data_IF_656167798621
#
_entry.id   IF_656167798621
#
_cell.length_a   1.000
_cell.length_b   1.000
_cell.length_c   1.000
_cell.angle_alpha   90.00
_cell.angle_beta   90.00
_cell.angle_gamma   90.00
#
_symmetry.space_group_name_H-M   'P 1'
#
loop_
_entity.id
_entity.type
_entity.pdbx_description
1 polymer ?
#
# COMPACT_ATOMS: atom_id res chain seq x y z
N UNK A 1 10.88 5.59 21.12
CA UNK A 1 10.89 5.36 19.84
C UNK A 1 11.32 4.16 19.61
N UNK A 2 9.80 3.17 19.88
CA UNK A 2 10.58 1.47 19.38
C UNK A 2 10.35 1.48 17.76
N UNK A 3 11.94 0.93 17.69
CA UNK A 3 12.43 0.17 16.64
C UNK A 3 11.75 -0.58 15.93
N UNK A 4 10.71 -0.26 14.70
CA UNK A 4 10.07 -1.30 13.79
C UNK A 4 10.97 -2.41 12.72
N UNK A 5 12.18 -2.01 13.38
CA UNK A 5 13.15 -2.88 12.28
C UNK A 5 13.52 -4.28 13.53
N UNK A 6 12.93 -4.39 14.34
CA UNK A 6 13.36 -5.60 15.24
C UNK A 6 12.17 -6.24 15.20
N UNK A 7 10.64 -6.19 14.71
CA UNK A 7 9.62 -7.20 14.91
C UNK A 7 10.00 -8.34 14.16
N UNK A 8 10.27 -9.91 14.76
CA UNK A 8 10.47 -10.83 14.65
C UNK A 8 9.46 -11.21 13.28
N UNK A 9 9.92 -11.95 11.85
CA UNK A 9 8.91 -11.90 10.90
C UNK A 9 7.88 -12.66 11.16
N UNK A 10 8.25 -13.46 12.41
CA UNK A 10 7.57 -14.29 12.94
C UNK A 10 6.09 -13.77 13.65
N UNK A 11 6.22 -12.81 14.44
CA UNK A 11 5.37 -11.93 14.90
C UNK A 11 4.44 -11.14 14.11
N UNK A 12 4.26 -10.85 12.73
CA UNK A 12 3.82 -10.29 11.71
C UNK A 12 2.88 -11.76 11.45
N UNK A 13 3.53 -12.55 11.09
CA UNK A 13 2.86 -13.76 10.35
C UNK A 13 1.74 -14.48 11.32
N UNK A 14 2.12 -13.99 12.94
CA UNK A 14 0.73 -14.36 14.31
C UNK A 14 0.42 -13.39 13.76
N UNK A 15 0.34 -12.30 13.93
CA UNK A 15 -0.78 -11.40 13.71
C UNK A 15 -1.49 -11.25 12.90
N UNK A 16 -1.17 -11.66 11.13
CA UNK A 16 -2.02 -12.14 10.35
C UNK A 16 -2.76 -13.25 11.01
N UNK A 17 -2.66 -14.72 11.31
CA UNK A 17 -3.36 -15.56 11.80
C UNK A 17 -4.00 -14.87 12.86
N UNK A 18 -3.85 -14.24 13.78
CA UNK A 18 -4.40 -13.96 14.72
C UNK A 18 -5.92 -13.22 14.39
N UNK A 19 -5.79 -12.08 13.41
CA UNK A 19 -6.50 -11.15 13.02
C UNK A 19 -7.34 -11.66 11.75
N UNK A 20 -6.91 -12.28 10.85
CA UNK A 20 -7.77 -12.76 9.45
C UNK A 20 -8.34 -14.30 10.12
N UNK A 21 -7.28 -15.07 10.70
CA UNK A 21 -7.66 -16.51 10.67
C UNK A 21 -8.59 -17.23 12.08
N UNK A 22 -8.11 -15.91 13.01
CA UNK A 22 -8.71 -16.58 14.80
C UNK A 22 -8.36 -17.46 14.87
N UNK A 23 -6.93 -18.13 14.46
CA UNK A 23 -5.89 -18.95 15.05
C UNK A 23 -5.30 -18.55 16.01
N UNK A 24 -5.16 -19.04 17.26
CA UNK A 24 -4.56 -18.86 18.47
C UNK A 24 -3.47 -19.56 18.90
N UNK A 25 -3.22 -20.54 18.18
CA UNK A 25 -2.32 -21.84 18.59
C UNK A 25 -1.00 -21.79 17.32
N UNK A 26 0.08 -21.02 18.03
CA UNK A 26 1.35 -21.24 16.89
C UNK A 26 1.50 -22.63 16.26
N UNK A 27 1.46 -22.75 14.86
CA UNK A 27 1.40 -23.74 14.39
C UNK A 27 2.91 -23.59 13.34
N UNK A 28 4.25 -23.66 13.39
CA UNK A 28 5.11 -23.60 12.84
C UNK A 28 5.08 -23.96 11.61
N UNK A 29 4.20 -24.72 11.08
CA UNK A 29 4.20 -25.45 9.58
C UNK A 29 3.39 -24.14 8.80
N UNK A 30 2.65 -23.58 9.12
CA UNK A 30 1.82 -22.74 8.91
C UNK A 30 2.04 -21.63 8.57
N UNK A 31 2.96 -21.32 9.51
CA UNK A 31 3.56 -19.79 9.48
C UNK A 31 4.61 -20.08 8.55
N UNK A 32 5.19 -21.36 8.22
CA UNK A 32 6.50 -21.93 7.25
C UNK A 32 5.57 -21.46 5.72
N UNK A 33 4.49 -22.20 6.04
CA UNK A 33 3.62 -21.64 4.50
C UNK A 33 3.31 -20.20 4.00
N UNK A 34 2.77 -19.75 5.16
CA UNK A 34 2.61 -18.38 4.79
C UNK A 34 3.92 -17.56 4.77
N UNK A 35 5.39 -17.79 5.82
CA UNK A 35 6.50 -17.07 5.30
C UNK A 35 7.05 -17.53 3.80
N UNK A 36 6.89 -18.70 3.35
CA UNK A 36 6.78 -19.23 1.57
C UNK A 36 6.55 -18.46 0.60
N UNK A 37 4.86 -18.33 0.90
CA UNK A 37 4.01 -17.48 0.37
C UNK A 37 4.09 -16.25 0.01
N UNK A 38 4.85 -15.27 1.20
CA UNK A 38 4.67 -13.95 1.45
C UNK A 38 6.41 -13.51 0.23
N UNK A 39 7.42 -14.73 0.07
CA UNK A 39 8.73 -14.86 -0.43
C UNK A 39 8.11 -14.72 -1.82
N UNK A 40 6.96 -15.22 -2.33
CA UNK A 40 6.82 -15.22 -3.67
C UNK A 40 5.70 -14.25 -4.08
N UNK A 41 5.97 -13.03 -3.64
CA UNK A 41 5.36 -12.17 -4.02
C UNK A 41 6.08 -11.16 -4.59
N UNK A 42 6.38 -10.99 -6.40
CA UNK A 42 6.77 -10.20 -6.71
C UNK A 42 6.51 -8.45 -6.44
N UNK A 43 7.73 -7.99 -5.77
CA UNK A 43 7.43 -6.58 -5.55
C UNK A 43 6.60 -4.99 -5.64
N UNK A 44 6.59 -5.32 -6.97
CA UNK A 44 6.28 -4.70 -7.68
C UNK A 44 5.07 -4.89 -8.33
N UNK A 45 4.48 -5.85 -9.17
CA UNK A 45 3.56 -6.45 -9.79
C UNK A 45 2.17 -6.24 -8.22
N UNK A 46 2.56 -6.87 -7.37
CA UNK A 46 2.10 -6.86 -5.56
C UNK A 46 1.49 -5.53 -5.05
N UNK A 47 2.30 -4.84 -5.24
CA UNK A 47 2.18 -3.53 -4.64
C UNK A 47 1.04 -2.89 -5.78
N UNK A 48 1.20 -2.55 -6.85
CA UNK A 48 0.01 -2.04 -8.11
C UNK A 48 -1.29 -2.72 -7.82
N UNK A 49 -1.06 -3.89 -7.59
CA UNK A 49 -2.73 -5.26 -7.21
C UNK A 49 -3.17 -4.19 -6.01
N UNK A 50 -2.13 -4.31 -4.67
CA UNK A 50 -2.96 -3.66 -3.60
C UNK A 50 -2.86 -2.47 -3.09
N UNK A 51 -2.34 -1.60 -4.17
CA UNK A 51 -3.08 -0.05 -4.66
C UNK A 51 -4.51 0.01 -4.62
N UNK A 52 -4.69 -0.86 -6.47
CA UNK A 52 -5.93 -1.47 -6.59
C UNK A 52 -7.33 -1.74 -5.96
N UNK A 53 -6.61 -2.77 -5.17
CA UNK A 53 -7.62 -3.48 -4.23
C UNK A 53 -8.13 -2.75 -3.18
N UNK A 54 -7.60 -1.55 -2.66
CA UNK A 54 -7.30 -0.70 -1.98
C UNK A 54 -6.79 -1.03 -0.27
N UNK A 55 -5.82 -2.15 -0.40
CA UNK A 55 -5.15 -2.78 0.75
C UNK A 55 -5.13 -2.31 2.19
N UNK A 56 -5.23 -2.46 2.77
CA UNK A 56 -4.70 -1.70 4.14
C UNK A 56 -3.32 -1.25 4.11
N UNK A 57 -3.37 0.00 4.65
CA UNK A 57 -1.68 0.23 5.02
C UNK A 57 -0.67 -0.08 5.43
N UNK A 58 -0.80 -1.02 6.48
CA UNK A 58 -0.08 -2.07 7.05
C UNK A 58 0.79 -2.69 6.08
N UNK A 59 -0.29 -3.36 4.63
CA UNK A 59 0.13 -4.09 3.39
C UNK A 59 1.08 -3.14 2.78
N UNK A 60 0.64 -1.61 2.60
CA UNK A 60 1.48 -0.85 1.90
C UNK A 60 2.86 -0.64 2.22
N UNK A 61 3.15 -0.72 3.80
CA UNK A 61 4.10 0.03 4.06
C UNK A 61 5.09 -1.69 4.38
N UNK A 62 4.39 -2.37 4.45
CA UNK A 62 5.16 -3.64 4.61
C UNK A 62 5.68 -3.82 2.95
N UNK A 63 4.71 -3.95 2.01
CA UNK A 63 5.85 -4.06 0.50
C UNK A 63 6.40 -2.65 0.33
N UNK A 64 6.30 -1.69 0.70
CA UNK A 64 7.34 -0.71 0.36
C UNK A 64 8.70 -0.65 1.22
N UNK A 65 8.56 -1.63 2.33
CA UNK A 65 9.99 -1.99 3.07
C UNK A 65 10.17 -2.60 2.03
N UNK A 66 10.25 -3.63 1.04
CA UNK A 66 10.49 -4.81 0.40
C UNK A 66 10.64 -4.43 -1.04
N UNK A 67 10.23 -3.44 -1.58
CA UNK A 67 10.33 -2.82 -3.03
C UNK A 67 10.29 -1.13 -3.62
N UNK A 68 10.63 -0.79 -3.76
CA UNK A 68 10.29 0.62 -4.80
C UNK A 68 9.51 0.57 -5.58
N UNK A 69 8.36 1.01 -5.26
CA UNK A 69 7.20 0.91 -6.32
C UNK A 69 7.74 1.58 -7.62
N UNK A 70 6.87 1.46 -8.48
CA UNK A 70 6.34 2.26 -9.89
C UNK A 70 5.16 3.02 -9.19
N UNK A 71 5.82 4.13 -8.79
CA UNK A 71 4.66 5.11 -7.96
C UNK A 71 3.90 5.65 -8.92
N UNK A 72 4.24 6.11 -10.49
CA UNK A 72 2.81 6.60 -11.27
C UNK A 72 1.98 5.45 -11.84
N UNK A 73 2.38 4.38 -12.11
CA UNK A 73 1.83 3.06 -11.98
C UNK A 73 0.38 3.09 -10.59
N UNK A 74 0.66 3.11 -9.65
CA UNK A 74 0.47 2.76 -7.96
C UNK A 74 -0.50 3.42 -7.83
N UNK A 75 -0.01 4.64 -8.61
CA UNK A 75 -1.32 6.25 -7.98
C UNK A 75 -2.15 5.78 -9.05
N UNK A 76 -1.81 5.57 -10.21
CA UNK A 76 -3.01 5.75 -11.23
C UNK A 76 -3.98 4.75 -10.64
N UNK A 77 -3.34 2.96 -10.40
CA UNK A 77 -4.21 2.20 -10.10
C UNK A 77 -5.50 2.28 -8.79
N UNK A 78 -4.40 3.43 -7.55
CA UNK A 78 -5.15 3.83 -6.17
C UNK A 78 -6.40 4.90 -6.86
N UNK A 79 -6.22 5.89 -7.56
CA UNK A 79 -7.11 6.53 -8.32
C UNK A 79 -8.41 6.43 -9.49
N UNK A 80 -7.49 5.24 -9.99
CA UNK A 80 -8.75 4.21 -11.32
C UNK A 80 -10.07 4.03 -9.95
N UNK A 81 -9.51 3.40 -9.16
CA UNK A 81 -10.61 2.31 -8.34
C UNK A 81 -11.29 2.99 -7.01
N UNK A 82 -10.67 4.58 -7.00
CA UNK A 82 -10.92 5.69 -5.89
C UNK A 82 -11.03 5.27 -4.80
N UNK A 83 -9.40 4.46 -4.34
CA UNK A 83 -9.39 4.33 -3.08
C UNK A 83 -8.30 5.83 -2.22
N UNK A 84 -9.16 6.48 -1.97
CA UNK A 84 -8.88 8.01 -1.36
C UNK A 84 -7.44 7.75 -0.28
N UNK A 85 -8.22 6.85 0.88
CA UNK A 85 -7.10 6.45 2.05
C UNK A 85 -5.66 5.73 1.44
N UNK A 86 -5.87 5.11 0.57
CA UNK A 86 -4.30 5.16 0.00
C UNK A 86 -3.71 6.27 -0.95
N UNK A 87 -4.40 7.10 -1.50
CA UNK A 87 -3.87 8.02 -2.35
C UNK A 87 -3.39 9.18 -1.14
N UNK A 88 -3.68 9.51 0.15
CA UNK A 88 -3.61 10.03 1.01
C UNK A 88 -2.34 9.17 1.81
N UNK A 89 -2.16 8.16 2.01
CA UNK A 89 -1.13 7.57 2.72
C UNK A 89 -0.17 7.33 1.52
N UNK A 90 -0.30 7.43 0.51
CA UNK A 90 0.81 7.73 -0.34
C UNK A 90 1.73 9.22 -0.52
N UNK A 91 0.68 10.44 -0.78
CA UNK A 91 0.98 11.81 -0.54
C UNK A 91 1.52 11.88 0.97
N UNK A 92 1.45 11.56 2.46
CA UNK A 92 1.93 11.73 3.50
C UNK A 92 3.56 10.89 3.44
N UNK A 93 3.86 9.86 2.88
CA UNK A 93 5.13 9.24 2.30
C UNK A 93 6.40 9.95 2.01
N UNK A 94 5.52 11.02 1.13
CA UNK A 94 6.52 12.21 0.60
C UNK A 94 7.33 12.91 1.30
N UNK A 95 7.15 13.27 2.50
CA UNK A 95 7.82 13.48 3.69
C UNK A 95 9.33 12.52 3.52
N UNK A 96 8.66 11.28 4.04
CA UNK A 96 9.97 10.58 4.25
C UNK A 96 10.59 10.14 3.17
N UNK A 97 10.82 10.64 1.84
CA UNK A 97 11.14 10.88 0.79
C UNK A 97 10.71 8.98 0.39
N UNK A 98 10.06 8.88 0.66
CA UNK A 98 9.61 7.21 -0.05
C UNK A 98 8.28 7.15 -0.13
N UNK A 99 7.97 8.35 -1.16
CA UNK A 99 6.23 8.55 -1.61
C UNK A 99 6.45 9.47 -3.01
N UNK A 100 5.41 8.92 -4.17
CA UNK A 100 5.13 9.79 -4.95
C UNK A 100 5.63 11.14 -5.61
N UNK A 101 6.27 11.58 -6.62
CA UNK A 101 6.43 12.81 -6.92
C UNK A 101 5.02 13.68 -7.64
N UNK A 102 5.26 14.91 -8.00
CA UNK A 102 4.31 15.52 -8.24
C UNK A 102 3.70 15.17 -10.07
N UNK A 103 4.85 14.69 -10.72
CA UNK A 103 4.79 13.60 -11.96
C UNK A 103 4.38 12.45 -11.65
N UNK A 104 4.08 11.67 -11.09
CA UNK A 104 3.49 10.83 -10.50
C UNK A 104 1.74 10.75 -10.64
N UNK A 105 1.27 11.58 -10.11
CA UNK A 105 -0.27 11.72 -10.27
C UNK A 105 -0.48 12.87 -11.23
N UNK A 106 -0.38 13.04 -12.56
CA UNK A 106 -0.41 13.97 -13.58
C UNK A 106 -1.93 13.31 -14.04
N UNK A 107 -2.02 11.79 -14.23
CA UNK A 107 -2.80 11.04 -14.40
C UNK A 107 -3.97 10.35 -14.04
N UNK A 108 -3.66 10.34 -12.33
CA UNK A 108 -4.39 10.33 -11.49
C UNK A 108 -6.16 10.92 -11.05
N UNK A 109 -6.11 12.34 -11.45
CA UNK A 109 -6.97 13.21 -11.65
C UNK A 109 -7.97 12.37 -13.10
N UNK A 110 -7.71 11.74 -13.94
CA UNK A 110 -8.12 11.63 -15.05
C UNK A 110 -8.54 10.63 -15.26
N UNK A 111 -7.95 9.41 -14.36
CA UNK A 111 -8.27 8.26 -14.32
C UNK A 111 -9.47 8.30 -13.49
N UNK A 112 -8.95 8.92 -11.88
CA UNK A 112 -10.44 9.23 -11.18
C UNK A 112 -11.76 9.50 -11.58
N UNK A 113 -11.46 10.94 -12.93
CA UNK A 113 -12.68 11.17 -12.78
C UNK A 113 -13.64 10.40 -14.11
N UNK A 114 -12.58 9.31 -14.89
CA UNK A 114 -13.46 8.75 -15.81
C UNK A 114 -14.02 8.11 -14.95
N UNK A 115 -13.49 7.12 -13.94
CA UNK A 115 -14.97 6.11 -13.46
C UNK A 115 -15.35 7.07 -11.90
N UNK A 116 -15.58 7.77 -12.06
CA UNK A 116 -16.69 8.89 -11.91
C UNK A 116 -16.08 8.52 -9.48
N UNK A 117 -15.16 8.91 -9.22
CA UNK A 117 -14.85 8.91 -8.04
C UNK A 117 -14.68 10.25 -7.14
N UNK A 118 -16.02 10.65 -7.07
CA UNK A 118 -15.40 12.37 -6.56
C UNK A 118 -15.06 12.68 -5.35
N UNK A 119 -15.06 11.93 -4.23
CA UNK A 119 -14.21 12.18 -3.00
C UNK A 119 -12.71 11.98 -3.42
N UNK A 120 -12.05 11.40 -4.54
CA UNK A 120 -10.27 11.23 -5.12
C UNK A 120 -10.51 12.48 -5.82
N UNK A 121 -11.53 12.84 -6.73
CA UNK A 121 -11.04 14.02 -7.60
C UNK A 121 -11.30 15.25 -7.35
N UNK A 122 -11.98 15.21 -6.12
CA UNK A 122 -12.30 16.20 -4.79
C UNK A 122 -10.72 16.55 -4.29
N UNK A 123 -10.02 15.42 -3.81
CA UNK A 123 -8.85 14.88 -3.13
C UNK A 123 -7.66 15.91 -4.04
N UNK A 124 -7.38 15.11 -5.03
CA UNK A 124 -6.67 14.92 -6.27
C UNK A 124 -6.43 16.87 -6.69
N UNK A 125 -7.95 17.28 -6.27
CA UNK A 125 -7.98 18.81 -7.46
C UNK A 125 -7.64 19.73 -6.26
N UNK A 126 -7.53 19.49 -4.88
CA UNK A 126 -7.27 20.60 -3.63
C UNK A 126 -6.06 20.21 -3.27
N UNK A 127 -5.26 19.18 -3.19
CA UNK A 127 -4.17 18.35 -2.94
C UNK A 127 -3.05 18.55 -3.76
N UNK A 128 -3.28 17.99 -5.04
CA UNK A 128 -2.17 17.78 -5.68
C UNK A 128 -1.33 19.23 -6.48
N UNK A 129 -2.02 20.52 -6.52
CA UNK A 129 -0.98 21.45 -6.19
C UNK A 129 -0.36 22.07 -4.69
N UNK A 130 -0.39 21.18 -3.75
CA UNK A 130 -0.11 21.26 -2.68
C UNK A 130 1.34 20.76 -1.90
N UNK A 131 1.46 19.56 -2.70
CA UNK A 131 2.29 18.57 -3.41
C UNK A 131 3.91 19.54 -3.89
N UNK A 132 3.58 20.66 -3.95
CA UNK A 132 5.18 21.42 -4.50
C UNK A 132 6.29 21.55 -3.09
#
# INVERSE_FOLDING_TARGET
>A
MENLDEVPIFTVVRLVCRECFRITVSVPSVELQIDGLVDDIPGQKSFNVACESGASIRVLEYLLKRAAPDWREAVDAAAREGHLHVLQWMAAKRGDRRGPWKKDFERALQEASAEGHLEAVKWLFDCAPTIT
#
